data_IF_931177156519
#
_entry.id   IF_931177156519
#
_cell.length_a   1.000
_cell.length_b   1.000
_cell.length_c   1.000
_cell.angle_alpha   90.00
_cell.angle_beta   90.00
_cell.angle_gamma   90.00
#
_symmetry.space_group_name_H-M   'P 1'
#
loop_
_entity.id
_entity.type
_entity.pdbx_description
1 polymer ?
#
# COMPACT_ATOMS: atom_id res chain seq x y z
N UNK A 1 -7.15 2.22 3.89
CA UNK A 1 -7.52 0.78 3.22
C UNK A 1 -7.51 -0.23 4.11
N UNK A 2 -6.20 -0.64 4.49
CA UNK A 2 -6.06 -1.91 5.15
C UNK A 2 -6.50 -1.91 6.77
N UNK A 3 -5.87 -1.13 7.50
CA UNK A 3 -6.40 -0.93 8.54
C UNK A 3 -7.43 -1.14 8.70
N UNK A 4 -8.52 -0.13 8.03
CA UNK A 4 -10.14 0.00 8.06
C UNK A 4 -10.40 -1.79 8.30
N UNK A 5 -9.76 -2.23 7.01
CA UNK A 5 -10.45 -3.72 6.83
C UNK A 5 -10.04 -4.34 7.72
N UNK A 6 -8.85 -4.51 8.08
CA UNK A 6 -8.53 -5.09 9.91
C UNK A 6 -9.39 -5.20 11.01
N UNK A 7 -9.34 -3.57 11.35
CA UNK A 7 -10.62 -3.34 12.10
C UNK A 7 -11.93 -3.61 11.68
N UNK A 8 -12.12 -4.05 11.01
CA UNK A 8 -14.01 -3.94 10.03
C UNK A 8 -13.69 -6.28 10.72
N UNK A 9 -13.00 -6.55 10.14
CA UNK A 9 -13.20 -8.24 10.10
C UNK A 9 -12.87 -8.25 11.53
N UNK A 10 -11.80 -7.75 12.83
CA UNK A 10 -11.93 -8.12 14.24
C UNK A 10 -12.98 -7.67 14.61
N UNK A 11 -14.15 -7.03 14.23
CA UNK A 11 -15.48 -6.16 14.70
C UNK A 11 -16.44 -7.17 14.22
N UNK A 12 -16.39 -8.04 13.61
CA UNK A 12 -17.35 -8.46 12.47
C UNK A 12 -18.06 -7.15 11.74
N UNK A 13 -17.67 -6.92 11.64
CA UNK A 13 -18.28 -5.70 10.29
C UNK A 13 -17.83 -5.61 9.08
N UNK A 14 -18.66 -5.64 7.98
CA UNK A 14 -18.37 -6.21 6.75
C UNK A 14 -17.64 -4.93 5.99
N UNK A 15 -16.99 -5.66 5.01
CA UNK A 15 -15.71 -4.43 4.31
C UNK A 15 -16.59 -3.65 3.29
N UNK A 16 -16.04 -2.74 2.94
CA UNK A 16 -16.91 -2.08 1.75
C UNK A 16 -15.92 -1.70 0.64
N UNK A 17 -16.44 -1.13 -0.69
CA UNK A 17 -15.41 -1.22 -1.53
C UNK A 17 -16.55 -0.10 -1.63
N UNK A 18 -15.84 1.21 -2.45
CA UNK A 18 -16.47 2.57 -2.81
C UNK A 18 -16.56 2.23 -4.52
N UNK A 19 -17.29 1.76 -5.34
CA UNK A 19 -16.56 1.86 -6.97
C UNK A 19 -17.25 0.66 -7.51
N UNK A 20 -16.46 0.27 -8.35
CA UNK A 20 -16.19 -1.45 -8.76
C UNK A 20 -15.03 -2.12 -8.76
N UNK A 21 -13.71 -1.23 -7.45
CA UNK A 21 -13.12 -1.90 -6.97
C UNK A 21 -11.57 -2.15 -7.87
N UNK A 22 -11.85 -1.65 -8.99
CA UNK A 22 -10.49 -1.55 -10.28
C UNK A 22 -9.58 -0.74 -10.13
N UNK A 23 -9.83 0.36 -9.28
CA UNK A 23 -8.83 1.09 -8.47
C UNK A 23 -7.94 0.31 -7.96
N UNK A 24 -6.56 1.01 -8.62
CA UNK A 24 -5.32 0.27 -7.78
C UNK A 24 -4.40 1.43 -7.17
N UNK A 25 -3.76 1.11 -6.39
CA UNK A 25 -2.98 1.82 -5.49
C UNK A 25 -1.64 0.86 -5.30
N UNK A 26 -0.35 1.84 -4.91
CA UNK A 26 0.99 1.44 -4.63
C UNK A 26 1.11 1.61 -2.96
N UNK A 27 0.74 0.10 -2.33
CA UNK A 27 0.79 -0.34 -1.34
C UNK A 27 2.45 0.10 -0.77
N UNK A 28 3.04 0.54 -0.39
CA UNK A 28 4.73 0.56 0.46
C UNK A 28 4.66 0.41 1.37
N UNK A 29 5.06 -0.51 2.34
CA UNK A 29 5.02 -0.97 3.92
C UNK A 29 5.95 0.32 4.59
N UNK A 30 5.61 0.91 5.82
CA UNK A 30 5.83 1.81 6.78
C UNK A 30 7.66 1.52 6.82
N UNK A 31 7.65 0.67 7.11
CA UNK A 31 9.56 -0.33 7.30
C UNK A 31 9.89 0.25 5.75
N UNK A 32 9.63 -0.25 4.79
CA UNK A 32 10.34 0.31 3.47
C UNK A 32 10.71 2.00 3.59
N UNK A 33 9.61 2.68 3.78
CA UNK A 33 9.54 4.16 3.98
C UNK A 33 10.61 4.14 5.12
N UNK A 34 10.92 3.92 6.52
CA UNK A 34 11.72 3.84 7.15
C UNK A 34 13.38 3.75 6.97
N UNK A 35 13.16 2.85 6.01
CA UNK A 35 13.89 2.23 5.18
C UNK A 35 15.41 3.13 4.58
N UNK A 36 14.15 4.03 4.02
CA UNK A 36 14.77 5.36 2.84
C UNK A 36 14.79 6.47 3.42
N UNK A 37 14.31 6.48 5.08
CA UNK A 37 14.48 7.87 5.59
C UNK A 37 16.19 7.70 6.40
N UNK A 38 16.50 6.61 6.49
CA UNK A 38 17.64 6.25 7.34
C UNK A 38 18.60 6.62 6.07
N UNK A 39 18.32 5.43 4.70
CA UNK A 39 19.35 6.00 4.17
C UNK A 39 19.96 7.32 3.79
N UNK A 40 18.87 8.20 3.42
CA UNK A 40 18.58 9.73 3.31
C UNK A 40 19.55 10.09 3.88
N UNK A 41 19.45 9.81 5.42
CA UNK A 41 20.42 10.26 6.97
C UNK A 41 21.58 10.53 6.52
N UNK A 42 22.23 8.67 6.45
CA UNK A 42 23.47 8.41 6.02
C UNK A 42 24.12 8.60 5.00
N UNK A 43 23.42 8.82 3.91
CA UNK A 43 24.22 9.25 2.83
C UNK A 43 23.90 10.87 2.75
N UNK A 44 23.51 11.47 3.59
CA UNK A 44 23.40 13.20 3.48
C UNK A 44 22.96 13.68 2.45
N UNK A 45 21.47 12.89 2.04
CA UNK A 45 21.27 12.95 0.85
C UNK A 45 19.92 14.29 0.38
N UNK A 46 20.70 15.53 0.73
CA UNK A 46 19.80 16.39 1.06
C UNK A 46 19.43 17.53 -0.22
N UNK A 47 18.43 18.15 -0.24
CA UNK A 47 18.33 18.71 -1.24
C UNK A 47 17.65 17.73 -2.65
N UNK A 48 17.03 16.56 -2.40
CA UNK A 48 16.42 16.12 -3.51
C UNK A 48 15.14 16.18 -2.72
N UNK A 49 13.92 15.82 -4.16
CA UNK A 49 12.40 15.17 -3.52
C UNK A 49 12.65 13.84 -3.88
N UNK A 50 11.79 13.12 -3.19
CA UNK A 50 11.90 11.33 -3.64
C UNK A 50 10.74 11.33 -3.26
N UNK A 51 10.07 10.50 -4.25
CA UNK A 51 8.67 9.61 -3.80
C UNK A 51 9.20 8.13 -3.83
N UNK A 52 9.09 7.99 -2.88
CA UNK A 52 9.15 6.37 -2.05
C UNK A 52 7.52 5.75 -2.65
N UNK A 53 7.62 4.55 -3.82
CA UNK A 53 6.58 3.93 -3.74
C UNK A 53 7.34 2.48 -4.57
N UNK A 54 6.84 1.60 -4.68
CA UNK A 54 7.09 -0.08 -4.70
C UNK A 54 7.51 0.40 -6.29
N UNK A 55 6.46 0.81 -6.95
CA UNK A 55 6.91 0.83 -8.63
C UNK A 55 5.76 -0.35 -9.33
N UNK A 56 4.78 -0.85 -8.33
CA UNK A 56 3.89 -1.94 -8.94
C UNK A 56 2.88 -1.48 -7.68
N UNK A 57 1.26 -1.72 -8.04
CA UNK A 57 0.30 -1.29 -7.30
C UNK A 57 -0.46 -2.51 -7.74
N UNK A 58 -1.46 -2.83 -6.67
CA UNK A 58 -3.00 -3.71 -6.47
C UNK A 58 -4.31 -2.45 -6.94
N UNK A 59 -5.31 -3.55 -6.92
CA UNK A 59 -6.38 -2.87 -7.21
C UNK A 59 -7.24 -3.34 -6.01
N UNK A 60 -8.13 -2.35 -5.62
CA UNK A 60 -9.28 -2.74 -4.43
C UNK A 60 -9.47 -4.26 -4.28
N UNK A 61 -9.61 -4.89 -5.39
CA UNK A 61 -10.19 -6.42 -5.47
C UNK A 61 -9.46 -7.30 -5.15
N UNK A 62 -8.02 -7.00 -5.49
CA UNK A 62 -6.77 -8.44 -5.29
C UNK A 62 -6.87 -7.93 -3.86
N UNK A 63 -6.54 -6.87 -3.07
CA UNK A 63 -6.86 -6.98 -1.90
C UNK A 63 -7.73 -7.36 -1.21
N UNK A 64 -9.07 -7.87 -1.38
CA UNK A 64 -9.88 -8.19 -0.69
C UNK A 64 -9.57 -9.50 -0.77
N UNK A 65 -9.18 -9.72 -2.23
CA UNK A 65 -8.55 -11.36 -2.70
C UNK A 65 -7.34 -11.68 -1.92
N UNK A 66 -6.41 -11.24 -1.11
CA UNK A 66 -5.76 -11.62 -0.33
C UNK A 66 -5.79 -11.43 0.83
N UNK A 67 -7.17 -11.04 2.09
CA UNK A 67 -7.61 -10.73 2.68
C UNK A 67 -8.92 -12.37 2.98
N UNK A 68 -9.27 -12.91 1.36
CA UNK A 68 -10.17 -13.45 1.85
C UNK A 68 -11.41 -13.38 1.96
N UNK A 69 -11.76 -11.99 1.59
CA UNK A 69 -13.06 -10.98 2.21
C UNK A 69 -13.52 -11.44 0.76
N UNK A 70 -15.64 -11.13 1.27
CA UNK A 70 -16.18 -10.75 0.06
C UNK A 70 -16.76 -9.54 0.60
N UNK A 71 -16.24 -8.20 -0.27
CA UNK A 71 -16.64 -7.04 0.51
C UNK A 71 -18.13 -6.15 -0.35
N UNK A 72 -18.91 -5.51 0.19
CA UNK A 72 -19.93 -5.21 -0.06
C UNK A 72 -19.80 -3.61 -1.11
N UNK A 73 -20.43 -3.57 -2.60
CA UNK A 73 -19.51 -2.37 -3.35
C UNK A 73 -21.00 -1.27 -2.48
N UNK A 74 -20.13 -0.35 -2.99
CA UNK A 74 -21.10 1.17 -2.48
C UNK A 74 -20.45 1.83 -3.73
N UNK A 75 -21.34 3.08 -4.16
CA UNK A 75 -21.63 4.01 -4.83
C UNK A 75 -20.25 4.83 -4.93
N UNK A 76 -19.29 4.62 -6.13
CA UNK A 76 -17.91 5.51 -6.08
C UNK A 76 -18.17 6.90 -5.16
N UNK A 77 -16.84 7.19 -4.81
CA UNK A 77 -16.41 8.73 -3.84
C UNK A 77 -16.08 9.23 -5.74
N UNK A 78 -16.78 10.76 -5.53
CA UNK A 78 -16.11 12.25 -6.83
C UNK A 78 -14.81 12.36 -6.04
N UNK A 79 -14.21 12.18 -7.36
CA UNK A 79 -12.61 12.71 -7.00
C UNK A 79 -11.59 11.49 -6.77
N UNK A 80 -11.96 10.35 -6.17
CA UNK A 80 -11.11 9.38 -5.46
C UNK A 80 -10.43 9.23 -7.26
N UNK A 81 -9.08 8.78 -7.06
CA UNK A 81 -8.04 8.64 -8.13
C UNK A 81 -8.33 6.92 -8.60
N UNK A 82 -8.11 6.82 -9.92
CA UNK A 82 -8.71 5.23 -10.43
C UNK A 82 -7.06 4.68 -10.07
N UNK A 83 -5.79 4.85 -10.24
CA UNK A 83 -4.57 4.45 -10.27
C UNK A 83 -3.50 5.68 -9.64
N UNK A 84 -2.81 4.91 -8.73
CA UNK A 84 -1.94 4.82 -7.92
C UNK A 84 -0.45 4.47 -8.64
N UNK A 85 0.62 4.52 -9.11
CA UNK A 85 1.89 4.00 -9.48
C UNK A 85 2.86 5.56 -9.13
N UNK A 86 4.15 4.59 -8.06
CA UNK A 86 5.29 5.65 -8.25
C UNK A 86 5.99 4.74 -9.68
N UNK A 87 6.51 5.33 -10.17
CA UNK A 87 7.44 5.64 -11.49
C UNK A 87 8.54 6.95 -11.19
N UNK A 88 8.86 7.08 -10.17
CA UNK A 88 10.06 8.15 -9.80
C UNK A 88 11.38 7.03 -9.25
N UNK A 89 12.18 7.43 -9.93
CA UNK A 89 13.28 6.13 -9.68
C UNK A 89 14.24 7.05 -9.10
N UNK A 90 14.24 8.25 -8.47
CA UNK A 90 15.41 9.07 -8.17
C UNK A 90 15.99 8.46 -6.71
N UNK A 91 15.01 8.00 -5.89
CA UNK A 91 15.50 7.13 -4.66
C UNK A 91 16.40 5.90 -4.50
N UNK A 92 15.71 4.94 -6.03
CA UNK A 92 16.40 4.01 -6.45
C UNK A 92 18.08 4.23 -6.84
N UNK A 93 18.04 5.57 -7.74
CA UNK A 93 19.55 6.07 -7.92
C UNK A 93 20.39 6.44 -7.07
N UNK A 94 19.77 7.29 -6.00
CA UNK A 94 20.44 8.12 -5.37
C UNK A 94 20.59 7.36 -3.65
N UNK A 95 20.06 6.53 -3.57
CA UNK A 95 19.72 6.02 -2.17
C UNK A 95 20.32 4.59 -1.99
N UNK A 96 20.13 3.85 -3.70
CA UNK A 96 20.00 2.59 -3.94
C UNK A 96 19.16 1.66 -2.73
N UNK A 97 17.99 2.44 -2.76
CA UNK A 97 17.09 1.90 -2.11
C UNK A 97 15.95 0.98 -2.59
N UNK A 98 15.53 0.02 -2.69
CA UNK A 98 14.36 -1.09 -3.01
C UNK A 98 13.52 -1.51 -2.03
N UNK A 99 12.24 -1.02 -1.92
CA UNK A 99 11.23 -1.90 -1.25
C UNK A 99 11.43 -3.20 -1.58
N UNK A 100 11.06 -3.77 -0.38
CA UNK A 100 11.35 -5.23 -0.21
C UNK A 100 10.38 -5.86 -0.11
N UNK A 101 9.21 -5.26 1.00
CA UNK A 101 8.18 -5.99 1.56
C UNK A 101 6.76 -6.21 0.66
N UNK A 102 6.49 -7.94 0.82
CA UNK A 102 5.17 -7.45 -0.38
C UNK A 102 3.85 -7.42 0.79
N UNK A 103 2.90 -6.87 -0.31
CA UNK A 103 1.75 -6.26 0.32
C UNK A 103 0.65 -7.45 0.84
N UNK A 104 1.03 -8.77 0.14
CA UNK A 104 0.23 -10.19 0.45
C UNK A 104 1.53 -10.70 2.08
N UNK A 105 2.44 -11.05 2.19
CA UNK A 105 3.37 -11.06 3.60
C UNK A 105 2.73 -10.02 4.26
N UNK A 106 2.70 -9.16 4.06
CA UNK A 106 1.88 -8.66 5.25
C UNK A 106 0.72 -8.37 5.67
N UNK A 107 -0.01 -8.72 4.90
CA UNK A 107 -1.55 -9.40 5.04
C UNK A 107 -1.90 -10.83 5.54
N UNK A 108 -0.87 -11.63 4.97
CA UNK A 108 -0.70 -12.96 5.69
C UNK A 108 0.15 -13.19 7.47
N UNK A 109 0.65 -12.12 7.49
CA UNK A 109 1.39 -11.99 8.78
C UNK A 109 0.32 -11.60 9.84
N UNK A 110 -0.68 -10.50 9.42
CA UNK A 110 -1.41 -10.08 10.66
C UNK A 110 -2.77 -11.17 10.27
N UNK A 111 -2.65 -12.26 9.48
CA UNK A 111 -3.69 -13.22 10.01
C UNK A 111 -3.11 -14.31 11.22
N UNK A 112 -1.83 -14.70 10.81
CA UNK A 112 -1.13 -15.37 11.49
C UNK A 112 -1.11 -15.21 13.28
N UNK A 113 -1.24 -13.66 13.20
CA UNK A 113 -1.02 -13.29 14.66
C UNK A 113 -2.60 -13.44 15.48
N UNK A 114 -3.37 -13.99 15.14
CA UNK A 114 -4.60 -14.50 15.70
C UNK A 114 -4.51 -16.02 16.01
#
# INVERSE_FOLDING_TARGET
LIGRWINNIQNGIQCEIYGDGEQRRDFTHIDDIVDALILIMEKQAYGYEFELGRGKNHSVNEVAEMFGITPVYKDGKIGEAKDTLNTDSTANKVLDWYPTRELKDYINELWTKE
#
